data_IF_352552868686
#
_entry.id   IF_352552868686
#
_cell.length_a   1.000
_cell.length_b   1.000
_cell.length_c   1.000
_cell.angle_alpha   90.00
_cell.angle_beta   90.00
_cell.angle_gamma   90.00
#
_symmetry.space_group_name_H-M   'P 1'
#
loop_
_entity.id
_entity.type
_entity.pdbx_description
1 polymer ?
#
# COMPACT_ATOMS: atom_id res chain seq x y z
N UNK A 1 -21.82 11.18 4.76
CA UNK A 1 -21.94 9.79 4.84
C UNK A 1 -21.32 8.71 3.57
N UNK A 2 -22.77 9.19 2.55
CA UNK A 2 -22.40 8.19 1.47
C UNK A 2 -21.40 8.73 0.58
N UNK A 3 -20.78 10.08 0.57
CA UNK A 3 -19.60 10.34 -0.10
C UNK A 3 -18.29 9.59 0.23
N UNK A 4 -18.28 9.43 0.95
CA UNK A 4 -16.81 8.83 1.25
C UNK A 4 -17.13 6.87 0.36
N UNK A 5 -18.09 6.33 0.76
CA UNK A 5 -18.71 5.55 -1.00
C UNK A 5 -18.10 5.33 -1.91
N UNK A 6 -18.19 6.52 -2.86
CA UNK A 6 -18.17 7.12 -4.06
C UNK A 6 -16.99 7.22 -4.32
N UNK A 7 -16.10 7.72 -3.10
CA UNK A 7 -14.80 8.62 -3.50
C UNK A 7 -13.79 7.08 -2.80
N UNK A 8 -13.67 6.18 -1.87
CA UNK A 8 -12.82 5.03 -1.64
C UNK A 8 -12.47 4.94 -3.14
N UNK A 9 -12.41 3.96 -4.22
CA UNK A 9 -11.85 3.93 -5.44
C UNK A 9 -11.33 4.46 -5.73
N UNK A 10 -11.97 6.25 -5.90
CA UNK A 10 -10.47 7.49 -6.61
C UNK A 10 -9.42 7.83 -5.58
N UNK A 11 -10.35 8.23 -4.39
CA UNK A 11 -9.24 7.65 -3.05
C UNK A 11 -7.97 7.17 -3.15
N UNK A 12 -8.27 5.58 -3.54
CA UNK A 12 -7.01 4.34 -3.20
C UNK A 12 -6.74 4.48 -4.77
N UNK A 13 -6.76 4.77 -5.67
CA UNK A 13 -6.44 5.17 -6.98
C UNK A 13 -5.44 6.30 -6.64
N UNK A 14 -5.36 7.34 -6.21
CA UNK A 14 -4.67 8.71 -6.11
C UNK A 14 -3.47 8.42 -4.86
N UNK A 15 -3.64 7.67 -4.14
CA UNK A 15 -3.16 7.29 -3.31
C UNK A 15 -2.41 6.33 -3.29
N UNK A 16 -2.50 5.25 -4.33
CA UNK A 16 -1.89 4.23 -5.00
C UNK A 16 -0.87 4.82 -5.56
N UNK A 17 -1.00 5.27 -6.66
CA UNK A 17 -0.28 5.98 -7.52
C UNK A 17 0.71 7.20 -6.69
N UNK A 18 0.55 8.05 -5.87
CA UNK A 18 1.18 8.75 -4.69
C UNK A 18 2.16 7.46 -4.04
N UNK A 19 1.51 6.53 -3.83
CA UNK A 19 2.36 5.43 -3.04
C UNK A 19 3.30 5.07 -3.60
N UNK A 20 3.17 4.94 -4.96
CA UNK A 20 4.43 4.47 -5.80
C UNK A 20 5.58 5.70 -5.97
N UNK A 21 5.08 6.46 -6.14
CA UNK A 21 6.36 8.24 -6.25
C UNK A 21 7.02 7.87 -4.88
N UNK A 22 6.23 7.89 -3.29
CA UNK A 22 6.86 7.49 -2.22
C UNK A 22 7.52 7.10 -2.20
N UNK A 23 7.46 5.62 -2.59
CA UNK A 23 8.31 4.25 -2.25
C UNK A 23 9.89 4.51 -3.42
N UNK A 24 9.20 4.90 -4.55
CA UNK A 24 10.22 5.51 -5.09
C UNK A 24 11.68 6.01 -4.28
N UNK A 25 11.16 7.68 -4.23
CA UNK A 25 11.98 8.52 -3.05
C UNK A 25 12.27 7.71 -1.54
N UNK A 26 11.18 6.89 -0.89
CA UNK A 26 11.81 5.91 0.26
C UNK A 26 12.77 4.81 -0.04
N UNK A 27 13.03 4.59 -1.71
CA UNK A 27 13.98 3.69 -1.68
C UNK A 27 15.50 4.75 -1.41
N UNK A 28 15.55 5.68 -2.16
CA UNK A 28 16.98 6.82 -2.24
C UNK A 28 16.78 7.01 -0.73
N UNK A 29 16.24 7.38 0.13
CA UNK A 29 16.24 8.14 1.39
C UNK A 29 17.17 6.78 2.17
N UNK A 30 16.49 5.79 2.44
CA UNK A 30 16.59 4.40 2.82
C UNK A 30 18.18 3.89 2.59
N UNK A 31 18.66 3.80 1.07
CA UNK A 31 19.51 3.52 0.65
C UNK A 31 20.83 4.61 1.18
N UNK A 32 20.32 5.77 1.42
CA UNK A 32 21.20 7.12 1.69
C UNK A 32 21.53 6.94 3.15
N UNK A 33 20.88 6.17 3.79
CA UNK A 33 21.23 6.15 5.36
C UNK A 33 21.14 4.97 5.98
N UNK A 34 21.65 4.12 4.98
CA UNK A 34 21.80 2.39 5.49
C UNK A 34 23.16 2.35 5.68
N UNK A 35 23.48 1.48 7.08
CA UNK A 35 24.28 1.43 7.55
C UNK A 35 25.20 0.25 6.46
N UNK A 36 24.48 -0.89 6.20
CA UNK A 36 24.85 -1.79 5.28
C UNK A 36 23.57 -2.01 3.74
N UNK A 37 24.38 -2.63 2.47
CA UNK A 37 23.34 -2.77 1.97
C UNK A 37 22.15 -3.73 1.96
N UNK A 38 22.66 -4.71 2.71
CA UNK A 38 21.31 -5.67 3.26
C UNK A 38 20.65 -5.07 4.27
N UNK A 39 20.25 -4.09 4.62
CA UNK A 39 19.04 -3.27 6.02
C UNK A 39 18.26 -3.14 4.45
N UNK A 40 18.41 -2.65 3.48
CA UNK A 40 17.02 -2.16 2.62
C UNK A 40 16.70 -3.58 1.54
N UNK A 41 17.45 -4.87 1.95
CA UNK A 41 17.13 -6.08 1.24
C UNK A 41 15.84 -6.70 1.92
N UNK A 42 14.71 -7.04 1.21
CA UNK A 42 13.82 -8.27 1.68
C UNK A 42 14.53 -10.05 2.34
N UNK A 43 14.66 -9.85 3.79
CA UNK A 43 15.02 -11.12 4.14
C UNK A 43 16.08 -11.99 3.58
N UNK A 44 17.29 -11.14 3.15
CA UNK A 44 18.70 -11.37 2.92
C UNK A 44 18.20 -12.20 1.52
N UNK A 45 17.20 -12.04 0.31
CA UNK A 45 16.95 -11.36 -0.76
C UNK A 45 17.84 -10.42 -1.38
N UNK A 46 18.23 -10.41 -3.10
CA UNK A 46 18.34 -9.84 -3.44
C UNK A 46 18.09 -8.47 -3.99
N UNK A 47 16.46 -8.59 -3.55
CA UNK A 47 15.35 -7.82 -3.81
C UNK A 47 15.09 -7.12 -2.63
N UNK A 48 15.06 -5.37 -3.23
CA UNK A 48 14.76 -3.95 -2.70
C UNK A 48 13.16 -4.01 -1.70
N UNK A 49 13.31 -3.87 -0.61
CA UNK A 49 12.07 -3.82 0.21
C UNK A 49 11.23 -2.92 -1.00
N UNK A 50 11.25 -1.66 -1.10
CA UNK A 50 10.99 -0.63 -2.17
C UNK A 50 10.60 -1.09 -3.03
N UNK A 51 10.97 -2.10 -3.74
CA UNK A 51 10.71 -3.09 -5.29
C UNK A 51 9.38 -3.37 -4.83
N UNK A 52 9.00 -4.19 -3.67
CA UNK A 52 7.52 -4.68 -3.41
C UNK A 52 6.58 -3.50 -2.94
N UNK A 53 6.90 -2.11 -2.16
CA UNK A 53 6.23 -1.29 -1.80
C UNK A 53 6.02 -0.40 -3.32
N UNK A 54 6.67 -0.38 -4.67
CA UNK A 54 6.56 0.10 -5.65
C UNK A 54 5.31 -0.48 -6.89
N UNK A 55 5.20 -2.04 -6.20
CA UNK A 55 4.39 -3.15 -7.47
C UNK A 55 3.52 -3.09 -6.30
N UNK A 56 3.27 -3.24 -4.78
CA UNK A 56 2.01 -3.29 -4.54
C UNK A 56 1.51 -2.16 -4.45
N UNK A 57 1.67 -0.73 -4.68
CA UNK A 57 1.13 0.56 -4.88
C UNK A 57 0.62 0.67 -5.84
N UNK A 58 1.31 0.19 -7.09
CA UNK A 58 0.94 -0.07 -8.34
C UNK A 58 -0.46 -0.80 -8.93
N UNK A 59 -0.24 -2.08 -8.30
CA UNK A 59 -1.50 -2.93 -8.54
C UNK A 59 -2.49 -2.44 -7.50
N UNK A 60 -2.46 -1.86 -6.18
CA UNK A 60 -3.55 -0.89 -5.57
C UNK A 60 -4.42 -0.18 -6.36
N UNK A 61 -3.47 0.48 -7.47
CA UNK A 61 -3.65 1.73 -7.65
C UNK A 61 -4.41 1.23 -9.14
N UNK A 62 -3.71 0.22 -9.91
CA UNK A 62 -4.57 -0.33 -11.21
C UNK A 62 -5.84 -1.09 -11.02
N UNK A 63 -5.64 -1.53 -9.18
CA UNK A 63 -7.35 -2.45 -9.25
C UNK A 63 -8.18 -1.49 -9.38
N UNK A 64 -8.14 -0.66 -8.25
CA UNK A 64 -8.91 0.37 -7.65
C UNK A 64 -9.52 1.28 -8.85
N UNK A 65 -8.77 1.72 -9.44
CA UNK A 65 -8.83 2.90 -11.03
C UNK A 65 -9.87 1.54 -11.92
N UNK A 66 -9.35 0.38 -12.06
CA UNK A 66 -10.18 -0.50 -13.27
C UNK A 66 -11.83 -1.00 -12.39
N UNK A 67 -12.07 -0.67 -10.84
CA UNK A 67 -13.21 -0.79 -10.54
C UNK A 67 -14.20 0.47 -10.79
N UNK A 68 -13.24 1.75 -10.46
CA UNK A 68 -14.01 2.88 -10.40
C UNK A 68 -14.34 3.12 -11.97
N UNK A 69 -14.13 2.26 -12.96
CA UNK A 69 -13.90 2.82 -14.21
C UNK A 69 -15.20 1.57 -14.86
N UNK A 70 -15.43 0.68 -13.76
CA UNK A 70 -16.35 -0.57 -14.39
C UNK A 70 -15.94 -1.32 -15.31
N UNK A 71 -14.75 -1.72 -15.80
CA UNK A 71 -14.07 -1.76 -16.74
C UNK A 71 -13.72 -3.35 -16.35
N UNK A 72 -13.30 -3.79 -15.38
CA UNK A 72 -12.85 -5.05 -14.53
C UNK A 72 -14.23 -5.60 -13.62
N UNK A 73 -13.72 -7.12 -13.58
CA UNK A 73 -14.54 -7.72 -13.13
C UNK A 73 -15.03 -7.90 -11.38
N UNK A 74 -15.97 -7.39 -10.84
CA UNK A 74 -16.56 -7.63 -9.25
C UNK A 74 -15.33 -8.29 -8.62
N UNK A 75 -14.55 -9.54 -9.22
CA UNK A 75 -13.59 -10.24 -8.59
C UNK A 75 -12.21 -8.95 -7.96
N UNK A 76 -12.32 -8.13 -8.79
CA UNK A 76 -10.90 -7.27 -8.39
C UNK A 76 -11.55 -6.17 -7.32
N UNK A 77 -12.44 -5.86 -6.70
CA UNK A 77 -12.69 -5.62 -5.58
C UNK A 77 -12.74 -6.19 -4.09
N UNK A 78 -12.68 -7.36 -4.24
CA UNK A 78 -11.90 -8.14 -3.65
C UNK A 78 -10.31 -8.32 -3.34
N UNK A 79 -9.98 -7.95 -5.02
CA UNK A 79 -8.49 -7.90 -5.09
C UNK A 79 -7.68 -6.80 -4.20
N UNK A 80 -8.40 -5.79 -4.28
CA UNK A 80 -7.90 -4.86 -4.11
C UNK A 80 -7.98 -4.53 -2.71
N UNK A 81 -9.25 -5.22 -1.92
CA UNK A 81 -8.84 -5.18 -0.64
C UNK A 81 -7.98 -6.15 0.11
N UNK A 82 -7.68 -6.97 -0.54
CA UNK A 82 -6.63 -8.48 0.16
C UNK A 82 -5.36 -7.21 -0.36
N UNK A 83 -5.26 -6.54 -1.45
CA UNK A 83 -3.70 -6.10 -1.91
C UNK A 83 -3.88 -4.96 -0.43
N UNK A 84 -4.85 -4.38 0.06
CA UNK A 84 -4.84 -3.09 0.78
C UNK A 84 -4.48 -3.41 2.05
N UNK A 85 -4.77 -4.81 2.72
CA UNK A 85 -4.79 -5.29 4.23
C UNK A 85 -2.94 -6.13 4.15
N UNK A 86 -2.79 -6.32 2.71
CA UNK A 86 -1.30 -7.21 2.63
C UNK A 86 -0.16 -5.96 2.94
N UNK A 87 -0.81 -4.81 2.41
CA UNK A 87 -0.05 -3.17 2.32
C UNK A 87 -0.03 -2.91 3.90
N UNK A 88 -1.17 -3.11 4.63
CA UNK A 88 -0.78 -3.08 5.85
C UNK A 88 -0.21 -3.70 6.84
N UNK A 89 -0.22 -5.22 6.83
CA UNK A 89 0.52 -6.37 7.44
C UNK A 89 2.54 -5.94 7.04
N UNK A 90 2.35 -5.72 5.53
CA UNK A 90 3.96 -5.38 5.56
C UNK A 90 4.46 -3.61 5.78
N UNK A 91 3.29 -3.04 6.18
CA UNK A 91 4.05 -2.06 6.96
C UNK A 91 4.03 -2.30 8.91
N UNK A 92 3.65 -3.04 9.22
CA UNK A 92 3.91 -4.00 10.32
C UNK A 92 5.12 -4.40 10.31
N UNK A 93 5.70 -5.08 9.30
CA UNK A 93 6.98 -5.55 9.01
C UNK A 93 8.11 -5.14 8.74
N UNK A 94 7.42 -3.93 8.10
CA UNK A 94 8.75 -2.61 8.16
C UNK A 94 9.16 -1.85 9.15
N UNK A 95 8.05 -1.70 9.76
CA UNK A 95 8.29 -0.99 11.54
C UNK A 95 9.16 -1.61 12.06
N UNK A 96 8.64 -3.09 11.90
CA UNK A 96 9.81 -4.34 12.78
C UNK A 96 11.27 -3.97 12.95
N UNK A 97 11.50 -4.30 10.75
CA UNK A 97 12.70 -4.16 10.50
C UNK A 97 13.35 -2.49 10.86
N UNK A 98 12.74 -1.89 10.52
CA UNK A 98 13.53 -0.25 11.41
C UNK A 98 14.15 -0.61 12.61
N UNK A 99 13.37 -1.06 13.39
CA UNK A 99 13.74 -1.20 14.84
C UNK A 99 14.86 -2.07 14.48
N UNK A 100 14.83 -3.56 14.29
CA UNK A 100 16.22 -4.24 14.11
C UNK A 100 17.32 -3.46 13.56
N UNK A 101 17.32 -2.53 12.25
CA UNK A 101 18.26 -2.05 11.96
C UNK A 101 18.48 -0.85 12.13
N UNK A 102 18.10 -0.16 12.89
CA UNK A 102 18.18 1.22 13.94
C UNK A 102 18.00 2.36 13.16
N UNK A 103 17.20 1.62 11.41
CA UNK A 103 17.21 2.75 10.69
C UNK A 103 15.69 2.94 10.08
N UNK A 104 15.36 4.50 10.26
CA UNK A 104 14.26 5.11 9.72
C UNK A 104 14.47 6.61 9.36
N UNK A 105 14.32 6.48 7.80
CA UNK A 105 13.77 7.60 7.30
C UNK A 105 12.56 8.32 6.72
N UNK A 106 12.77 9.57 6.80
CA UNK A 106 10.99 10.43 6.19
C UNK A 106 10.79 9.29 5.44
N UNK A 107 11.14 9.14 4.37
CA UNK A 107 10.47 8.44 3.18
C UNK A 107 9.89 7.13 3.66
N UNK A 108 10.28 6.32 4.80
CA UNK A 108 9.52 5.16 4.60
C UNK A 108 8.75 5.35 6.12
N UNK A 109 8.48 6.72 6.65
CA UNK A 109 7.67 7.43 7.59
C UNK A 109 6.25 7.44 6.86
N UNK A 110 6.55 7.92 5.85
CA UNK A 110 5.57 8.46 4.32
C UNK A 110 4.45 7.60 4.03
N UNK A 111 5.92 6.52 3.61
CA UNK A 111 4.79 5.04 3.23
C UNK A 111 4.07 4.18 4.35
N UNK A 112 4.84 4.28 5.34
CA UNK A 112 4.11 4.05 6.56
C UNK A 112 2.58 4.89 6.89
N UNK A 113 2.38 5.75 7.02
CA UNK A 113 1.12 6.67 6.84
C UNK A 113 0.25 6.36 5.91
N UNK A 114 0.74 6.36 4.30
CA UNK A 114 0.01 6.44 3.29
C UNK A 114 -0.38 4.68 3.63
N UNK A 115 0.42 3.64 3.78
CA UNK A 115 -0.61 2.43 3.93
C UNK A 115 -1.27 2.69 5.15
N UNK A 116 -1.32 3.14 6.18
CA UNK A 116 -2.15 3.37 7.73
C UNK A 116 -3.61 3.88 6.61
N UNK A 117 -3.52 5.26 6.18
CA UNK A 117 -4.52 5.85 5.24
C UNK A 117 -5.57 4.73 4.92
N UNK A 118 -4.42 4.22 3.60
CA UNK A 118 -5.08 2.81 2.93
C UNK A 118 -6.35 2.33 3.26
N UNK A 119 -5.45 1.23 4.69
CA UNK A 119 -6.10 0.62 5.52
C UNK A 119 -7.26 1.19 6.03
N UNK A 120 -7.53 2.07 6.73
CA UNK A 120 -8.47 2.95 7.29
C UNK A 120 -9.49 3.10 6.19
N UNK A 121 -9.12 3.58 4.91
CA UNK A 121 -10.17 3.76 3.95
C UNK A 121 -10.64 2.74 3.40
N UNK A 122 -9.82 1.39 3.20
CA UNK A 122 -10.91 0.38 3.35
C UNK A 122 -11.66 -0.07 4.58
N UNK A 123 -10.55 0.01 5.59
CA UNK A 123 -12.02 -0.73 6.41
C UNK A 123 -13.15 0.32 6.96
N UNK A 124 -12.96 0.96 6.70
CA UNK A 124 -14.57 2.45 6.43
C UNK A 124 -15.28 1.95 5.20
N UNK A 125 -14.73 1.68 4.14
CA UNK A 125 -16.04 0.93 3.35
C UNK A 125 -15.79 -0.46 3.07
N UNK A 126 -15.48 -1.58 3.78
CA UNK A 126 -15.77 -2.85 4.17
C UNK A 126 -16.68 -2.92 5.11
N UNK A 127 -16.94 -2.08 6.11
CA UNK A 127 -18.25 -2.47 6.76
C UNK A 127 -18.87 -1.84 6.42
N UNK A 128 -19.45 -1.16 5.45
CA UNK A 128 -20.35 -1.12 4.84
C UNK A 128 -20.52 -2.12 3.25
N UNK A 129 -19.74 -2.95 3.03
CA UNK A 129 -19.72 -3.66 2.06
C UNK A 129 -21.08 -5.12 2.24
N UNK A 130 -21.90 -4.79 1.89
CA UNK A 130 -23.14 -5.86 2.29
C UNK A 130 -22.69 -6.81 1.28
N UNK A 131 -21.86 -8.13 2.01
CA UNK A 131 -21.56 -9.24 0.95
C UNK A 131 -22.49 -10.15 0.05
N UNK A 132 -22.54 -9.03 -1.09
CA UNK A 132 -23.52 -9.63 -2.37
C UNK A 132 -24.79 -9.74 -1.90
N UNK A 133 -25.61 -9.04 -2.25
CA UNK A 133 -26.62 -9.16 -1.98
C UNK A 133 -27.70 -10.07 -3.35
N UNK A 134 -26.55 -10.04 -4.29
CA UNK A 134 -27.36 -11.16 -5.39
C UNK A 134 -26.31 -12.26 -5.95
N UNK A 135 -25.38 -12.96 -5.17
CA UNK A 135 -25.62 -14.45 -5.12
C UNK A 135 -26.18 -15.30 -4.63
#
# INVERSE_FOLDING_TARGET
MEVILKAYYPLTTILGFLGVIVAVFAWGCAAGHAHQPEDTLFFGTRMPMAMFGMIGYALIAITAFGVERNILPKVLKVINYILVAFAGLFTIYLVYRSVQVELVCPGCWCCWALNIVLVLLALANFFKFEPFPDL
#
